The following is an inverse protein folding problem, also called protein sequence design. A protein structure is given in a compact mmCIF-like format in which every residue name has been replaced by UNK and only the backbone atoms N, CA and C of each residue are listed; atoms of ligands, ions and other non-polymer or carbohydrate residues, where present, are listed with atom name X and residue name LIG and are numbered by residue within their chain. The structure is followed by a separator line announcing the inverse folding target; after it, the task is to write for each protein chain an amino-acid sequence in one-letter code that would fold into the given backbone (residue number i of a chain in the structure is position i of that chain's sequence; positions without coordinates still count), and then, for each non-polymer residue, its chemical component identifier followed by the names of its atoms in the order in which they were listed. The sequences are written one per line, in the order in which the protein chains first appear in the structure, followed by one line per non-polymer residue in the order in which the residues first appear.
data_IF_817422482624
#
_entry.id   IF_817422482624
#
_cell.length_a   1.000
_cell.length_b   1.000
_cell.length_c   1.000
_cell.angle_alpha   90.00
_cell.angle_beta   90.00
_cell.angle_gamma   90.00
#
_symmetry.space_group_name_H-M   'P 1'
#
loop_
_entity.id
_entity.type
_entity.pdbx_description
1 polymer ?
#
# COMPACT_ATOMS: atom_id res chain seq x y z
N UNK A 1 -36.01 -24.11 13.26
CA UNK A 1 -35.37 -24.97 11.71
C UNK A 1 -35.08 -22.92 11.17
N UNK A 2 -36.04 -22.36 11.32
CA UNK A 2 -35.85 -21.19 10.41
C UNK A 2 -35.11 -20.07 10.67
N UNK A 3 -34.47 -20.07 12.04
CA UNK A 3 -33.66 -19.21 12.65
C UNK A 3 -32.16 -19.53 12.59
N UNK A 4 -32.36 -20.58 12.64
CA UNK A 4 -30.35 -21.59 12.07
C UNK A 4 -30.02 -20.87 10.74
N UNK A 5 -30.69 -21.27 10.03
CA UNK A 5 -30.52 -20.42 8.58
C UNK A 5 -30.06 -19.45 8.05
N UNK A 6 -30.30 -18.09 9.23
CA UNK A 6 -29.97 -16.88 8.90
C UNK A 6 -28.71 -16.53 9.50
N UNK A 7 -28.31 -17.56 10.61
CA UNK A 7 -27.10 -17.50 11.19
C UNK A 7 -26.02 -17.66 10.43
N UNK A 8 -26.37 -18.52 9.47
CA UNK A 8 -24.86 -19.79 8.89
C UNK A 8 -24.69 -18.39 7.67
N UNK A 9 -25.45 -17.29 6.95
CA UNK A 9 -25.69 -16.54 5.69
C UNK A 9 -24.75 -15.33 6.61
N UNK A 10 -24.95 -14.72 7.77
CA UNK A 10 -23.85 -14.04 8.57
C UNK A 10 -22.78 -14.36 8.99
N UNK A 11 -22.23 -15.63 8.97
CA UNK A 11 -20.77 -15.58 9.70
C UNK A 11 -19.91 -15.96 7.94
N UNK A 12 -20.51 -16.29 6.93
CA UNK A 12 -20.15 -16.20 5.36
C UNK A 12 -19.96 -14.61 5.01
N UNK A 13 -20.19 -13.81 5.56
CA UNK A 13 -19.76 -12.23 5.16
C UNK A 13 -18.60 -11.38 5.86
N UNK A 14 -18.17 -12.20 6.66
CA UNK A 14 -16.74 -11.64 7.56
C UNK A 14 -15.89 -11.84 7.24
N UNK A 15 -15.45 -12.85 6.27
CA UNK A 15 -13.67 -13.06 6.01
C UNK A 15 -13.73 -11.75 4.73
N UNK A 16 -14.56 -11.37 4.03
CA UNK A 16 -14.73 -10.35 3.14
C UNK A 16 -14.66 -9.11 3.75
N UNK A 17 -14.83 -8.67 4.79
CA UNK A 17 -14.52 -7.67 5.44
C UNK A 17 -13.40 -7.26 6.30
N UNK A 18 -12.66 -8.42 6.56
CA UNK A 18 -11.22 -8.17 6.95
C UNK A 18 -10.12 -8.19 5.74
N UNK A 19 -10.82 -8.34 4.67
CA UNK A 19 -9.85 -8.56 4.27
C UNK A 19 -9.29 -6.79 3.45
N UNK A 20 -10.03 -6.54 3.76
CA UNK A 20 -10.19 -5.04 3.08
C UNK A 20 -9.24 -3.98 4.39
N UNK A 21 -9.15 -4.41 5.49
CA UNK A 21 -8.17 -3.67 6.28
C UNK A 21 -6.90 -3.84 6.48
N UNK A 22 -6.00 -5.19 6.34
CA UNK A 22 -5.05 -5.84 6.07
C UNK A 22 -3.87 -4.70 5.52
N UNK A 23 -2.89 -4.36 6.48
CA UNK A 23 -1.69 -3.27 6.27
C UNK A 23 -0.80 -4.52 6.29
N UNK A 24 0.15 -3.99 5.16
CA UNK A 24 1.19 -4.69 4.69
C UNK A 24 2.67 -3.46 4.81
N UNK A 25 3.36 -4.14 5.06
CA UNK A 25 5.05 -3.21 4.89
C UNK A 25 5.51 -3.36 3.48
N UNK A 26 5.32 -2.10 3.10
CA UNK A 26 6.37 -2.12 1.42
C UNK A 26 7.63 -0.91 1.36
N UNK A 27 8.12 -1.27 -0.01
CA UNK A 27 8.75 -0.24 -0.15
C UNK A 27 8.41 0.56 -1.45
N UNK A 28 8.34 1.99 -1.43
CA UNK A 28 7.84 2.18 -2.90
C UNK A 28 9.30 3.36 -2.98
N UNK A 29 9.14 3.26 -4.44
CA UNK A 29 10.78 3.88 -5.03
C UNK A 29 10.36 4.58 -6.50
N UNK A 30 11.04 5.09 -6.60
CA UNK A 30 11.16 6.04 -8.26
C UNK A 30 12.31 5.84 -8.61
N UNK A 31 12.42 5.12 -10.46
CA UNK A 31 13.54 4.96 -10.79
C UNK A 31 14.17 6.22 -11.46
N UNK A 32 13.35 6.87 -11.82
CA UNK A 32 13.56 8.93 -12.57
C UNK A 32 14.19 9.33 -11.90
N UNK A 33 15.54 9.66 -11.77
CA UNK A 33 16.10 10.93 -11.34
C UNK A 33 15.71 12.48 -11.06
N UNK A 34 14.41 12.31 -12.40
CA UNK A 34 14.02 13.49 -13.22
C UNK A 34 13.19 14.22 -11.92
N UNK A 35 11.97 12.93 -10.68
CA UNK A 35 11.13 13.02 -10.05
C UNK A 35 11.49 13.86 -8.99
N UNK A 36 10.26 14.73 -9.50
CA UNK A 36 10.41 16.07 -8.57
C UNK A 36 9.77 15.78 -6.92
N UNK A 37 10.79 16.37 -5.82
CA UNK A 37 10.21 16.05 -4.24
C UNK A 37 8.75 16.12 -3.72
N UNK A 38 7.72 16.97 -4.75
CA UNK A 38 6.67 17.24 -4.51
C UNK A 38 5.42 15.95 -5.39
N UNK A 39 5.93 15.05 -6.36
CA UNK A 39 5.57 13.74 -6.45
C UNK A 39 5.78 12.83 -5.27
N UNK A 40 6.96 12.86 -4.51
CA UNK A 40 6.95 12.09 -3.51
C UNK A 40 6.47 11.85 -1.97
N UNK A 41 6.54 13.46 -2.17
CA UNK A 41 5.26 13.66 -1.46
C UNK A 41 4.20 13.93 -1.18
N UNK A 42 3.46 14.26 -2.50
CA UNK A 42 1.98 13.59 -2.89
C UNK A 42 1.99 11.87 -2.42
N UNK A 43 3.10 11.43 -2.98
CA UNK A 43 2.49 9.78 -3.09
C UNK A 43 2.56 9.54 -1.67
N UNK A 44 3.67 9.86 -0.40
CA UNK A 44 3.32 9.65 0.82
C UNK A 44 2.16 10.36 1.67
N UNK A 45 1.97 11.74 0.71
CA UNK A 45 0.29 12.15 1.78
C UNK A 45 -0.59 11.31 1.01
N UNK A 46 -0.77 10.58 -0.04
CA UNK A 46 -1.82 10.11 -0.34
C UNK A 46 -2.23 8.82 0.65
N UNK A 47 -0.69 7.71 0.90
CA UNK A 47 -0.75 6.45 1.87
C UNK A 47 -1.17 6.92 3.14
N UNK A 48 -0.62 7.72 3.39
CA UNK A 48 -1.00 8.81 4.88
C UNK A 48 -2.65 8.52 4.93
N UNK A 49 -3.01 9.31 3.79
CA UNK A 49 -4.44 9.64 3.99
C UNK A 49 -5.61 8.81 3.96
N UNK A 50 -4.81 7.38 3.05
CA UNK A 50 -5.69 6.09 3.20
C UNK A 50 -5.01 4.95 4.25
N UNK A 51 -4.41 5.64 5.50
CA UNK A 51 -4.82 5.51 6.98
C UNK A 51 -3.25 4.71 6.83
N UNK A 52 -1.72 4.56 6.00
CA UNK A 52 -0.50 4.35 5.82
C UNK A 52 0.31 4.91 6.86
N UNK A 53 1.47 4.26 7.08
CA UNK A 53 2.32 5.00 8.34
C UNK A 53 3.32 5.21 7.71
N UNK A 54 4.33 6.03 7.26
CA UNK A 54 5.76 5.83 6.94
C UNK A 54 6.62 5.62 7.90
N UNK A 55 7.59 4.59 7.34
CA UNK A 55 8.68 3.97 8.86
C UNK A 55 9.89 4.42 8.52
N UNK A 56 10.07 4.86 7.06
CA UNK A 56 11.57 5.34 6.58
C UNK A 56 11.09 6.08 5.56
N UNK A 57 12.28 7.26 5.00
CA UNK A 57 12.51 7.65 3.75
C UNK A 57 14.07 7.10 3.84
N UNK A 58 14.62 7.11 2.73
CA UNK A 58 16.07 7.13 1.89
C UNK A 58 16.28 8.19 1.68
N UNK A 59 17.67 7.66 1.82
CA UNK A 59 18.64 9.40 1.24
C UNK A 59 19.42 8.82 0.57
N UNK A 60 19.73 6.71 -0.35
CA UNK A 60 20.11 6.96 -1.18
C UNK A 60 19.57 6.80 -2.19
N UNK A 61 17.79 6.13 -2.36
CA UNK A 61 16.96 5.83 -3.26
C UNK A 61 16.36 6.79 -3.18
N UNK A 62 15.77 7.68 -4.39
CA UNK A 62 14.39 8.52 -3.86
C UNK A 62 13.06 7.44 -3.93
N UNK A 63 12.85 6.82 -2.63
CA UNK A 63 11.71 6.20 -1.84
C UNK A 63 11.51 6.41 -0.43
N UNK A 64 10.71 5.82 -0.27
CA UNK A 64 10.37 5.62 1.16
C UNK A 64 9.66 3.86 1.57
N UNK A 65 10.03 3.35 2.59
CA UNK A 65 9.06 2.58 3.53
C UNK A 65 7.42 3.17 4.30
N UNK A 66 6.80 2.19 4.03
CA UNK A 66 5.59 2.75 4.79
C UNK A 66 4.63 1.05 4.85
N UNK A 67 3.75 1.05 6.07
CA UNK A 67 2.85 0.18 6.44
C UNK A 67 1.62 0.93 5.80
N UNK A 68 1.08 0.14 5.21
CA UNK A 68 -0.66 0.81 4.26
C UNK A 68 -1.14 -0.15 4.06
N UNK A 69 -2.66 -0.05 3.77
CA UNK A 69 -3.25 -1.37 3.10
C UNK A 69 -2.88 -1.44 2.09
N UNK A 70 -3.29 -2.79 1.46
CA UNK A 70 -2.94 -3.83 0.33
C UNK A 70 -3.75 -2.56 -0.61
N UNK A 71 -4.94 -2.27 -0.60
CA UNK A 71 -5.76 -1.38 -1.46
C UNK A 71 -5.15 0.00 -1.76
N UNK A 72 -4.38 0.77 -1.16
CA UNK A 72 -4.10 1.95 -1.26
C UNK A 72 -2.54 1.80 -1.82
N UNK A 73 -1.74 1.15 -1.46
CA UNK A 73 -0.56 0.92 -2.40
C UNK A 73 -1.20 0.19 -3.80
N UNK A 74 -1.89 -0.80 -3.90
CA UNK A 74 -2.26 -0.95 -5.61
C UNK A 74 -3.57 0.60 -6.30
N UNK A 75 -4.14 1.11 -5.28
CA UNK A 75 -4.46 2.39 -6.45
C UNK A 75 -3.24 3.09 -6.04
N UNK A 76 -2.02 3.38 -5.76
CA UNK A 76 -0.78 4.33 -6.10
C UNK A 76 -0.60 3.96 -7.06
N UNK A 77 -0.11 2.24 -7.15
CA UNK A 77 0.27 1.86 -8.43
C UNK A 77 -0.62 2.16 -9.80
N UNK A 78 -1.74 2.13 -9.63
CA UNK A 78 -2.55 2.12 -11.03
C UNK A 78 -2.48 3.81 -11.33
N UNK A 79 -2.27 4.76 -10.04
CA UNK A 79 -2.20 6.12 -9.99
C UNK A 79 -1.14 6.74 -10.72
N UNK A 80 -0.16 6.07 -10.78
CA UNK A 80 0.78 6.63 -11.62
C UNK A 80 0.62 6.87 -13.02
N UNK A 81 -0.65 6.55 -13.30
CA UNK A 81 -1.38 7.33 -14.70
C UNK A 81 -1.39 8.82 -14.57
N UNK A 82 -0.57 9.35 -14.00
CA UNK A 82 -0.59 10.82 -13.42
C UNK A 82 -0.37 11.75 -14.34
N UNK A 83 0.62 11.19 -15.36
CA UNK A 83 0.12 12.08 -16.99
C UNK A 83 2.03 12.15 -17.09
N UNK A 84 3.28 11.23 -16.09
CA UNK A 84 4.29 11.32 -16.42
C UNK A 84 5.08 9.90 -15.40
N UNK A 85 5.57 8.98 -16.56
CA UNK A 85 6.02 8.44 -15.92
C UNK A 85 7.67 8.47 -15.32
N UNK A 86 7.57 8.25 -13.80
CA UNK A 86 8.37 8.15 -12.96
C UNK A 86 9.13 7.12 -12.59
N UNK A 87 9.04 6.01 -12.87
CA UNK A 87 9.18 4.55 -12.71
C UNK A 87 8.86 4.27 -11.49
N UNK A 88 8.01 4.93 -10.55
CA UNK A 88 7.85 4.34 -9.61
C UNK A 88 7.11 2.72 -9.52
N UNK A 89 7.70 2.14 -8.08
CA UNK A 89 7.55 0.87 -8.20
C UNK A 89 7.05 0.90 -7.07
N UNK A 90 6.26 -0.22 -6.07
CA UNK A 90 6.04 -0.24 -5.00
C UNK A 90 6.03 -1.71 -5.08
N UNK A 91 6.85 -2.53 -3.99
CA UNK A 91 7.35 -3.31 -3.57
C UNK A 91 7.42 -4.00 -2.37
N UNK A 92 6.65 -5.15 -1.98
CA UNK A 92 6.57 -6.23 -0.65
C UNK A 92 7.85 -5.84 0.32
N UNK A 93 7.87 -5.53 1.46
CA UNK A 93 9.01 -5.57 2.34
C UNK A 93 9.18 -6.91 3.38
N UNK A 94 10.38 -7.67 2.80
CA UNK A 94 10.34 -8.87 3.01
C UNK A 94 11.67 -9.07 4.44
N UNK A 95 11.19 -9.83 5.53
CA UNK A 95 12.62 -10.18 6.19
C UNK A 95 13.78 -11.34 5.76
N UNK A 96 14.78 -10.95 5.69
CA UNK A 96 15.97 -11.86 4.76
C UNK A 96 16.43 -12.84 6.32
N UNK A 97 16.60 -13.66 5.90
CA UNK A 97 17.00 -15.03 6.86
C UNK A 97 18.82 -15.02 6.22
N UNK A 98 20.03 -15.26 7.41
CA UNK A 98 21.47 -15.45 7.37
C UNK A 98 21.77 -16.94 6.34
N UNK A 99 22.50 -17.23 5.48
CA UNK A 99 22.95 -18.41 5.52
C UNK A 99 23.97 -19.10 6.03
#
# INVERSE_FOLDING_TARGET
MKFLSSLVVALAALPAALAMNQKMPAIVYFSEDSTPDSVIEKAKKTLIEAGGKITHTYTIIKGFAVIAPEKALQALQKVQAWGTDYGMTVEEDKGVTTQ
#
